data_IF_698595513289
#
_entry.id   IF_698595513289
#
_cell.length_a   1.000
_cell.length_b   1.000
_cell.length_c   1.000
_cell.angle_alpha   90.00
_cell.angle_beta   90.00
_cell.angle_gamma   90.00
#
_symmetry.space_group_name_H-M   'P 1'
#
loop_
_entity.id
_entity.type
_entity.pdbx_description
1 polymer ?
#
# COMPACT_ATOMS: atom_id res chain seq x y z
N UNK A 1 -30.38 -10.15 27.72
CA UNK A 1 -29.91 -8.45 27.80
C UNK A 1 -29.09 -8.93 26.78
N UNK A 2 -29.09 -8.23 25.31
CA UNK A 2 -28.27 -8.37 24.17
C UNK A 2 -27.60 -6.90 24.19
N UNK A 3 -26.04 -6.89 24.06
CA UNK A 3 -25.32 -5.93 24.04
C UNK A 3 -25.20 -5.21 22.75
N UNK A 4 -24.85 -4.01 22.50
CA UNK A 4 -25.29 -3.45 21.06
C UNK A 4 -23.89 -3.79 20.63
N UNK A 5 -23.68 -3.95 19.34
CA UNK A 5 -22.45 -4.40 18.71
C UNK A 5 -21.89 -2.72 18.17
N UNK A 6 -21.01 -1.95 18.51
CA UNK A 6 -20.61 -0.66 18.24
C UNK A 6 -19.89 -0.96 16.82
N UNK A 7 -20.46 -0.59 15.59
CA UNK A 7 -20.23 -0.87 14.31
C UNK A 7 -18.81 0.53 14.09
N UNK A 8 -17.49 0.21 14.79
CA UNK A 8 -17.14 1.18 13.70
C UNK A 8 -17.01 0.90 12.74
N UNK A 9 -16.72 2.40 11.95
CA UNK A 9 -16.54 2.42 10.78
C UNK A 9 -14.81 2.04 10.44
N UNK A 10 -14.80 0.55 9.22
CA UNK A 10 -14.08 0.31 8.96
C UNK A 10 -13.53 1.28 7.65
N UNK A 11 -12.66 2.21 8.20
CA UNK A 11 -12.24 3.97 7.22
C UNK A 11 -11.32 2.43 6.32
N UNK A 12 -12.15 1.77 5.02
CA UNK A 12 -10.99 1.17 4.07
C UNK A 12 -10.10 2.48 4.02
N UNK A 13 -8.81 2.61 3.31
CA UNK A 13 -8.54 3.60 2.71
C UNK A 13 -8.88 3.47 1.06
N UNK A 14 -9.32 4.04 0.84
CA UNK A 14 -9.93 4.92 -0.40
C UNK A 14 -8.70 4.46 -1.66
N UNK A 15 -8.45 3.52 -2.74
CA UNK A 15 -7.49 3.63 -3.28
C UNK A 15 -7.11 4.67 -3.85
N UNK A 16 -5.82 4.96 -3.03
CA UNK A 16 -4.98 6.08 -2.57
C UNK A 16 -4.91 7.42 -4.46
N UNK A 17 -5.86 7.98 -4.30
CA UNK A 17 -5.26 8.90 -5.57
C UNK A 17 -3.80 9.29 -5.77
N UNK A 18 -3.51 9.12 -7.13
CA UNK A 18 -2.32 8.79 -7.89
C UNK A 18 -1.47 10.28 -7.56
N UNK A 19 -1.74 11.13 -6.96
CA UNK A 19 -0.60 12.40 -7.06
C UNK A 19 -0.41 13.03 -6.02
N UNK A 20 -0.05 12.24 -4.60
CA UNK A 20 0.97 12.84 -3.60
C UNK A 20 1.50 12.20 -2.64
N UNK A 21 2.77 11.40 -2.56
CA UNK A 21 3.21 10.56 -1.83
C UNK A 21 3.50 11.48 -0.51
N UNK A 22 2.18 12.24 0.29
CA UNK A 22 2.64 12.87 1.33
C UNK A 22 1.78 11.90 2.32
N UNK A 23 1.61 11.14 1.74
CA UNK A 23 0.46 10.12 3.09
C UNK A 23 1.14 9.80 4.64
N UNK A 24 0.19 9.08 5.40
CA UNK A 24 0.70 8.43 6.34
C UNK A 24 1.82 7.51 6.23
N UNK A 25 2.12 6.38 5.04
CA UNK A 25 3.02 5.25 4.03
C UNK A 25 4.11 6.27 3.82
N UNK A 26 4.00 7.41 3.21
CA UNK A 26 5.36 8.27 3.10
C UNK A 26 6.01 8.94 4.47
N UNK A 27 5.94 8.85 5.62
CA UNK A 27 6.08 9.14 6.80
C UNK A 27 6.39 8.13 7.52
N UNK A 28 6.18 7.04 7.39
CA UNK A 28 6.44 5.88 8.09
C UNK A 28 7.74 5.17 7.16
N UNK A 29 7.70 5.47 6.59
CA UNK A 29 8.60 5.36 5.24
C UNK A 29 9.81 6.39 5.93
N UNK A 30 9.76 7.62 5.78
CA UNK A 30 10.49 8.36 6.22
C UNK A 30 11.61 8.06 7.65
N UNK A 31 10.51 7.69 9.05
CA UNK A 31 10.90 7.26 10.11
C UNK A 31 11.45 5.87 10.28
N UNK A 32 11.53 5.33 9.59
CA UNK A 32 11.30 3.80 9.91
C UNK A 32 13.38 3.51 9.86
N UNK A 33 13.51 2.67 10.67
CA UNK A 33 15.08 2.39 10.75
C UNK A 33 15.47 2.12 9.88
N UNK A 34 17.19 2.41 9.71
CA UNK A 34 17.76 2.15 8.14
C UNK A 34 17.75 0.50 7.90
N UNK A 35 17.59 -0.15 9.06
CA UNK A 35 17.92 -1.73 8.36
C UNK A 35 16.14 -2.08 8.73
N UNK A 36 15.11 -1.53 8.98
CA UNK A 36 13.80 -2.12 8.81
C UNK A 36 13.19 -2.16 7.34
N UNK A 37 12.50 -3.09 6.94
CA UNK A 37 11.50 -3.62 5.85
C UNK A 37 10.27 -2.73 6.15
N UNK A 38 10.18 -1.92 4.78
CA UNK A 38 9.18 -1.54 5.14
C UNK A 38 8.44 -1.57 3.19
N UNK A 39 6.98 -2.02 3.05
CA UNK A 39 6.47 -2.35 1.81
C UNK A 39 5.18 -0.93 1.94
N UNK A 40 4.83 -0.29 1.38
CA UNK A 40 4.03 0.74 1.29
C UNK A 40 2.28 -0.02 0.55
N UNK A 41 2.65 -0.83 0.16
CA UNK A 41 2.28 -1.35 -0.73
C UNK A 41 1.59 -3.28 0.21
N UNK A 42 2.06 -3.16 1.65
CA UNK A 42 1.16 -4.18 2.20
C UNK A 42 -0.06 -4.47 2.36
N UNK A 43 -0.75 -3.69 2.21
CA UNK A 43 -1.97 -3.88 2.05
C UNK A 43 -2.93 -4.98 0.43
N UNK A 44 -2.33 -4.26 -0.60
CA UNK A 44 -2.34 -5.11 -1.63
C UNK A 44 -1.99 -6.29 -1.84
N UNK A 45 -0.86 -6.77 -1.22
CA UNK A 45 -0.05 -7.77 -0.78
C UNK A 45 -1.29 -8.22 -0.10
N UNK A 46 -1.36 -7.87 1.38
CA UNK A 46 -2.55 -8.90 1.77
C UNK A 46 -3.91 -9.08 1.22
N UNK A 47 -4.29 -8.59 0.48
CA UNK A 47 -5.56 -8.76 -0.67
C UNK A 47 -5.11 -9.81 -1.25
N UNK A 48 -4.19 -10.02 -2.01
CA UNK A 48 -3.53 -11.14 -2.83
C UNK A 48 -3.57 -12.62 -1.94
N UNK A 49 -2.76 -12.25 -1.04
CA UNK A 49 -2.52 -13.44 -0.21
C UNK A 49 -3.64 -14.09 0.37
N UNK A 50 -4.84 -13.27 0.67
CA UNK A 50 -6.15 -13.17 1.02
C UNK A 50 -6.69 -13.94 -0.50
N UNK A 51 -7.02 -13.98 -1.05
CA UNK A 51 -7.50 -14.41 -2.45
C UNK A 51 -6.55 -15.77 -2.89
N UNK A 52 -5.66 -15.92 -2.71
CA UNK A 52 -4.99 -17.00 -2.77
C UNK A 52 -5.41 -18.23 -1.51
N UNK A 53 -5.48 -17.87 -0.47
CA UNK A 53 -5.95 -18.64 0.96
C UNK A 53 -7.42 -19.04 -0.19
N UNK A 54 -7.92 -18.30 -0.32
CA UNK A 54 -9.23 -18.61 -0.65
C UNK A 54 -9.82 -19.45 -1.92
N UNK A 55 -9.04 -19.49 -2.64
CA UNK A 55 -9.05 -20.06 -3.90
C UNK A 55 -8.15 -21.37 -4.33
N UNK A 56 -7.35 -21.49 -3.30
CA UNK A 56 -6.48 -23.30 -3.06
C UNK A 56 -4.81 -22.81 -4.00
N UNK A 57 -4.77 -21.68 -3.97
CA UNK A 57 -3.57 -20.90 -4.77
C UNK A 57 -3.77 -20.83 -5.86
N UNK A 58 -4.91 -20.83 -6.51
CA UNK A 58 -5.13 -20.48 -8.20
C UNK A 58 -5.10 -19.00 -8.49
N UNK A 59 -4.15 -18.38 -9.28
CA UNK A 59 -3.85 -17.29 -9.59
C UNK A 59 -4.11 -16.58 -10.55
N UNK A 60 -5.12 -17.13 -11.64
CA UNK A 60 -5.52 -16.22 -12.53
C UNK A 60 -6.84 -15.99 -12.02
N UNK A 61 -7.52 -16.32 -10.67
CA UNK A 61 -9.15 -15.76 -10.05
C UNK A 61 -8.13 -14.43 -9.22
N UNK A 62 -6.74 -14.35 -9.28
CA UNK A 62 -6.16 -13.19 -8.03
C UNK A 62 -5.63 -12.56 -8.77
N UNK A 63 -5.45 -12.24 -9.94
CA UNK A 63 -5.05 -11.24 -11.19
C UNK A 63 -4.98 -9.76 -11.01
N UNK A 64 -6.25 -9.57 -10.34
CA UNK A 64 -6.76 -7.87 -10.38
C UNK A 64 -5.71 -7.45 -8.71
N UNK A 65 -5.50 -8.52 -8.19
CA UNK A 65 -4.47 -8.24 -6.82
C UNK A 65 -3.72 -8.05 -6.89
N UNK A 66 -2.93 -8.70 -7.95
CA UNK A 66 -1.87 -8.80 -8.27
C UNK A 66 -1.29 -7.28 -8.69
N UNK A 67 -1.87 -7.01 -9.36
CA UNK A 67 -2.33 -5.96 -10.47
C UNK A 67 -2.13 -4.62 -9.69
N UNK A 68 -2.91 -4.62 -8.77
CA UNK A 68 -3.10 -3.81 -7.75
C UNK A 68 -2.12 -3.41 -6.72
N UNK A 69 -1.41 -4.50 -6.34
CA UNK A 69 0.14 -4.38 -6.11
C UNK A 69 1.56 -3.81 -6.77
N UNK A 70 1.42 -4.34 -8.15
CA UNK A 70 2.38 -3.72 -8.85
C UNK A 70 2.28 -2.35 -9.19
N UNK A 71 0.94 -1.76 -9.82
CA UNK A 71 0.39 -0.39 -9.95
C UNK A 71 0.74 0.60 -8.44
N UNK A 72 0.68 0.01 -7.37
CA UNK A 72 0.72 0.50 -5.82
C UNK A 72 2.62 1.03 -5.97
N UNK A 73 3.18 -0.31 -6.15
CA UNK A 73 5.00 0.32 -6.25
C UNK A 73 4.79 0.61 -7.28
N UNK A 74 4.40 0.80 -8.87
CA UNK A 74 4.60 1.87 -9.96
C UNK A 74 5.04 3.12 -8.93
N UNK A 75 3.34 3.56 -8.64
CA UNK A 75 3.09 4.95 -8.41
C UNK A 75 3.88 5.23 -7.05
N UNK A 76 4.81 4.33 -6.29
CA UNK A 76 5.57 4.86 -5.00
C UNK A 76 6.98 4.92 -5.63
N UNK A 77 7.79 4.16 -6.59
CA UNK A 77 9.04 4.57 -7.26
C UNK A 77 9.07 5.45 -7.72
N UNK A 78 7.66 5.89 -8.86
CA UNK A 78 8.00 7.21 -9.35
C UNK A 78 7.76 8.61 -8.23
N UNK A 79 6.97 8.74 -7.58
CA UNK A 79 6.61 9.72 -6.33
C UNK A 79 8.03 9.69 -5.65
N UNK A 80 8.96 8.60 -5.50
CA UNK A 80 10.17 8.50 -4.46
C UNK A 80 10.74 9.51 -6.01
N UNK A 81 10.75 9.30 -7.13
CA UNK A 81 11.71 9.77 -8.14
C UNK A 81 11.76 10.96 -8.37
N UNK A 82 10.47 11.44 -8.24
CA UNK A 82 10.10 12.75 -8.81
C UNK A 82 10.87 13.53 -7.21
N UNK A 83 10.17 13.46 -5.99
CA UNK A 83 11.11 13.94 -4.73
C UNK A 83 12.26 13.90 -4.57
N UNK A 84 13.16 12.80 -5.19
CA UNK A 84 14.48 13.14 -5.50
C UNK A 84 15.34 14.06 -6.73
N UNK A 85 14.44 14.33 -7.70
CA UNK A 85 14.91 15.36 -8.37
C UNK A 85 14.62 16.81 -7.94
N UNK A 86 13.90 16.93 -6.76
CA UNK A 86 14.09 18.02 -6.24
C UNK A 86 14.78 18.25 -5.54
N UNK A 87 15.63 17.28 -5.14
CA UNK A 87 16.87 17.76 -3.86
C UNK A 87 18.22 17.47 -4.57
N UNK A 88 18.76 17.03 -5.73
CA UNK A 88 19.47 17.24 -6.34
C UNK A 88 20.92 17.79 -5.99
N UNK A 89 22.15 17.50 -5.80
CA UNK A 89 23.39 17.89 -5.07
C UNK A 89 23.89 19.16 -5.84
N UNK A 90 23.30 19.44 -7.01
CA UNK A 90 24.01 20.61 -7.02
C UNK A 90 22.96 21.82 -7.86
N UNK A 91 21.75 21.67 -7.07
CA UNK A 91 21.31 23.10 -6.56
C UNK A 91 21.64 24.04 -5.67
#
# INVERSE_FOLDING_TARGET
>A
MAKPVNSTPATSPDPQKPDDWAGPAAKKFDNKAYSEYFDPCQEAADKSIRCLKRNGGERAMCVDFFQAYRDCKEQWQNARKEARKGKGWFS
#
